data_IF_566044419169
#
_entry.id   IF_566044419169
#
_cell.length_a   1.000
_cell.length_b   1.000
_cell.length_c   1.000
_cell.angle_alpha   90.00
_cell.angle_beta   90.00
_cell.angle_gamma   90.00
#
_symmetry.space_group_name_H-M   'P 1'
#
loop_
_entity.id
_entity.type
_entity.pdbx_description
1 polymer ?
#
# COMPACT_ATOMS: atom_id res chain seq x y z
N UNK A 1 -15.58 12.62 25.00
CA UNK A 1 -16.16 11.69 23.89
C UNK A 1 -17.45 11.86 23.17
N UNK A 2 -17.76 12.01 21.82
CA UNK A 2 -18.86 12.29 21.32
C UNK A 2 -18.75 10.83 20.00
N UNK A 3 -19.86 10.11 20.84
CA UNK A 3 -20.39 8.92 19.67
C UNK A 3 -21.32 9.21 19.08
N UNK A 4 -21.85 9.19 17.77
CA UNK A 4 -23.19 9.16 17.26
C UNK A 4 -23.86 7.90 18.04
N UNK A 5 -24.90 7.67 17.65
CA UNK A 5 -26.12 6.68 18.08
C UNK A 5 -25.94 5.44 17.10
N UNK A 6 -25.38 5.45 16.13
CA UNK A 6 -25.51 4.61 14.40
C UNK A 6 -24.04 4.60 14.46
N UNK A 7 -22.93 4.96 15.11
CA UNK A 7 -21.82 4.06 14.87
C UNK A 7 -20.88 2.89 15.09
N UNK A 8 -20.10 2.33 14.83
CA UNK A 8 -20.47 0.59 15.22
C UNK A 8 -18.88 0.87 15.38
N UNK A 9 -18.57 0.91 16.83
CA UNK A 9 -17.20 0.87 17.78
C UNK A 9 -16.94 -0.71 18.54
N UNK A 10 -16.25 -2.19 17.68
CA UNK A 10 -15.99 -2.80 18.39
C UNK A 10 -15.82 -2.82 19.82
N UNK A 11 -16.22 -4.07 20.51
CA UNK A 11 -15.63 -4.32 21.61
C UNK A 11 -13.98 -4.56 21.64
N UNK A 12 -13.16 -3.64 22.28
CA UNK A 12 -12.02 -4.25 22.30
C UNK A 12 -11.11 -2.86 21.80
N UNK A 13 -11.74 -1.66 21.03
CA UNK A 13 -11.24 -0.84 20.19
C UNK A 13 -10.89 0.14 21.30
N UNK A 14 -10.03 0.73 21.34
CA UNK A 14 -9.19 1.86 22.24
C UNK A 14 -9.35 3.35 21.86
N UNK A 15 -10.07 3.63 22.51
CA UNK A 15 -10.65 5.36 22.22
C UNK A 15 -9.61 6.81 22.92
N UNK A 16 -8.87 7.85 22.83
CA UNK A 16 -8.44 8.29 23.30
C UNK A 16 -9.24 9.52 23.81
N UNK A 17 -8.86 10.50 24.51
CA UNK A 17 -9.95 11.33 25.07
C UNK A 17 -10.08 12.41 24.01
N UNK A 18 -11.57 12.79 24.03
CA UNK A 18 -12.20 13.74 23.43
C UNK A 18 -12.28 13.67 21.86
N UNK A 19 -12.18 11.69 21.45
CA UNK A 19 -12.69 11.43 20.32
C UNK A 19 -14.24 11.85 19.71
N UNK A 20 -14.00 11.98 19.02
CA UNK A 20 -15.66 12.32 18.17
C UNK A 20 -15.65 11.22 16.76
N UNK A 21 -16.91 10.22 16.87
CA UNK A 21 -17.00 9.19 15.84
C UNK A 21 -18.59 9.44 15.39
N UNK A 22 -18.56 9.65 14.19
CA UNK A 22 -20.04 10.44 13.15
C UNK A 22 -21.15 8.95 13.04
N UNK A 23 -21.93 9.35 12.03
CA UNK A 23 -22.94 8.67 11.80
C UNK A 23 -22.64 7.72 10.55
N UNK A 24 -22.53 6.36 11.07
CA UNK A 24 -22.27 5.32 10.58
C UNK A 24 -21.26 4.72 10.54
N UNK A 25 -19.90 5.12 11.29
CA UNK A 25 -18.43 5.16 10.83
C UNK A 25 -18.71 3.86 11.61
N UNK A 26 -17.21 3.17 11.11
CA UNK A 26 -16.58 1.99 11.81
C UNK A 26 -15.61 1.72 12.08
N UNK A 27 -15.53 1.56 13.42
CA UNK A 27 -13.96 1.26 14.19
C UNK A 27 -13.88 -0.31 14.51
N UNK A 28 -12.72 -0.38 13.88
CA UNK A 28 -12.70 -2.88 14.37
C UNK A 28 -11.98 -2.56 15.95
N UNK A 29 -11.92 -3.91 16.41
CA UNK A 29 -11.78 -3.99 17.50
C UNK A 29 -10.39 -4.08 18.08
N UNK A 30 -9.49 -3.68 16.89
CA UNK A 30 -7.73 -3.95 17.21
C UNK A 30 -7.02 -2.35 16.66
N UNK A 31 -8.42 -1.55 16.84
CA UNK A 31 -7.99 0.18 16.58
C UNK A 31 -7.87 0.89 17.28
N UNK A 32 -6.18 1.62 17.61
CA UNK A 32 -6.17 2.72 19.10
C UNK A 32 -6.32 4.16 17.93
N UNK A 33 -7.16 4.91 18.69
CA UNK A 33 -7.34 6.30 18.15
C UNK A 33 -6.82 7.14 19.44
N UNK A 34 -5.80 8.13 18.76
CA UNK A 34 -4.97 9.14 20.19
C UNK A 34 -6.15 10.04 20.37
N UNK A 35 -6.37 10.79 20.70
CA UNK A 35 -6.39 12.06 21.83
C UNK A 35 -7.29 13.17 20.77
N UNK A 36 -8.63 13.21 20.51
CA UNK A 36 -9.14 14.42 19.51
C UNK A 36 -9.30 14.12 18.16
N UNK A 37 -8.99 12.63 18.28
CA UNK A 37 -8.81 11.97 16.54
C UNK A 37 -10.81 11.88 16.28
N UNK A 38 -10.82 12.65 15.29
CA UNK A 38 -12.11 13.04 14.23
C UNK A 38 -12.56 11.94 13.22
N UNK A 39 -13.55 11.21 13.56
CA UNK A 39 -14.39 9.94 12.70
C UNK A 39 -15.56 10.09 11.82
N UNK A 40 -15.68 11.29 10.75
CA UNK A 40 -16.57 11.55 10.39
C UNK A 40 -17.57 10.31 9.75
N UNK A 41 -18.89 10.40 9.36
CA UNK A 41 -19.80 10.31 9.04
C UNK A 41 -19.15 8.43 7.77
N UNK A 42 -19.37 7.53 8.00
CA UNK A 42 -19.31 6.16 7.18
C UNK A 42 -17.81 6.15 6.77
N UNK A 43 -17.04 6.59 7.83
CA UNK A 43 -15.29 5.86 7.57
C UNK A 43 -15.18 4.49 8.40
N UNK A 44 -14.52 4.04 7.67
CA UNK A 44 -14.00 3.21 8.22
C UNK A 44 -12.32 2.75 8.52
N UNK A 45 -12.28 2.42 10.00
CA UNK A 45 -10.67 1.98 10.26
C UNK A 45 -10.66 0.65 10.86
N UNK A 46 -10.34 -0.67 10.08
CA UNK A 46 -9.95 -1.72 11.07
C UNK A 46 -8.99 -2.04 10.66
N UNK A 47 -8.41 -3.45 11.14
CA UNK A 47 -7.46 -4.24 11.29
C UNK A 47 -6.16 -3.73 12.39
N UNK A 48 -5.47 -4.17 12.55
CA UNK A 48 -4.27 -3.45 13.59
C UNK A 48 -3.63 -2.18 13.57
N UNK A 49 -4.93 -1.23 13.25
CA UNK A 49 -4.30 0.03 12.81
C UNK A 49 -4.82 1.19 14.09
N UNK A 50 -3.32 2.27 14.38
CA UNK A 50 -3.20 3.11 15.56
C UNK A 50 -2.87 4.29 14.80
N UNK A 51 -3.67 5.05 15.40
CA UNK A 51 -3.83 6.82 15.04
C UNK A 51 -3.78 7.63 15.82
N UNK A 52 -2.52 8.59 15.62
CA UNK A 52 -1.67 9.52 16.62
C UNK A 52 -3.08 10.57 16.70
N UNK A 53 -2.40 11.90 17.68
CA UNK A 53 -3.35 12.54 18.24
C UNK A 53 -3.70 13.17 16.82
N UNK A 54 -5.22 14.17 17.02
CA UNK A 54 -6.02 14.91 16.54
C UNK A 54 -6.17 14.77 14.66
N UNK A 55 -6.20 13.57 14.79
CA UNK A 55 -5.77 13.37 13.13
C UNK A 55 -7.92 12.92 12.80
N UNK A 56 -8.15 13.17 11.29
CA UNK A 56 -9.32 13.64 10.82
C UNK A 56 -9.28 12.43 9.48
N UNK A 57 -11.02 11.83 9.77
CA UNK A 57 -11.16 10.79 9.00
C UNK A 57 -12.18 11.22 8.70
N UNK A 58 -12.18 11.58 7.29
CA UNK A 58 -13.47 11.74 6.12
C UNK A 58 -14.48 10.97 5.58
N UNK A 59 -15.98 10.86 5.37
CA UNK A 59 -16.21 10.21 4.84
C UNK A 59 -15.76 9.31 4.07
N UNK A 60 -16.23 7.91 3.96
CA UNK A 60 -15.91 6.94 3.14
C UNK A 60 -14.99 6.52 2.94
N UNK A 61 -13.70 7.52 3.98
CA UNK A 61 -12.20 6.83 3.57
C UNK A 61 -12.20 5.59 4.62
N UNK A 62 -11.36 4.65 4.14
CA UNK A 62 -10.88 3.03 4.84
C UNK A 62 -9.70 3.04 5.17
N UNK A 63 -9.49 3.06 6.47
CA UNK A 63 -8.08 2.65 6.63
C UNK A 63 -8.04 1.25 7.39
N UNK A 64 -7.06 0.30 7.17
CA UNK A 64 -6.77 -0.87 7.87
C UNK A 64 -7.34 -2.05 7.02
N UNK A 65 -8.17 -1.88 5.78
CA UNK A 65 -8.46 -2.95 5.37
C UNK A 65 -7.14 -3.93 5.02
N UNK A 66 -7.04 -5.39 4.83
CA UNK A 66 -6.62 -6.26 4.37
C UNK A 66 -6.20 -5.60 2.96
N UNK A 67 -4.58 -5.53 3.03
CA UNK A 67 -3.93 -5.36 1.32
C UNK A 67 -4.05 -6.42 0.49
N UNK A 68 -4.42 -5.54 -0.73
CA UNK A 68 -4.52 -5.55 -1.72
C UNK A 68 -3.51 -6.66 -2.53
N UNK A 69 -2.77 -7.26 -2.37
CA UNK A 69 -1.39 -8.63 -2.51
C UNK A 69 -2.42 -9.51 -2.42
N UNK A 70 -1.49 -10.24 -3.92
CA UNK A 70 -2.74 -11.46 -3.78
C UNK A 70 -1.43 -12.98 -2.82
N UNK A 71 -0.42 -12.32 -2.53
CA UNK A 71 0.51 -12.86 -1.71
C UNK A 71 -0.13 -12.75 0.01
N UNK A 72 -1.09 -11.84 0.42
CA UNK A 72 -1.00 -12.07 1.69
C UNK A 72 -2.29 -13.13 1.98
N UNK A 73 -2.21 -13.55 2.95
CA UNK A 73 -2.66 -14.75 3.78
C UNK A 73 -3.46 -14.76 5.06
N UNK A 74 -3.62 -13.07 4.87
CA UNK A 74 -4.40 -12.86 6.89
C UNK A 74 -3.21 -12.83 7.81
N UNK A 75 -2.06 -12.75 7.46
CA UNK A 75 -1.08 -12.83 8.60
C UNK A 75 -0.94 -11.11 9.39
N UNK A 76 -0.71 -11.46 10.76
CA UNK A 76 -1.10 -10.10 11.01
C UNK A 76 -0.23 -9.21 10.82
N UNK A 77 -0.97 -7.71 10.56
CA UNK A 77 0.18 -6.87 9.85
C UNK A 77 -0.92 -5.74 10.32
N UNK A 78 0.07 -4.38 10.59
CA UNK A 78 0.29 -3.16 11.07
C UNK A 78 -0.09 -2.11 10.26
N UNK A 79 -0.80 -1.24 10.36
CA UNK A 79 -1.18 0.61 10.27
C UNK A 79 -0.43 1.47 11.04
N UNK A 80 0.54 2.15 11.24
CA UNK A 80 0.96 3.17 12.17
C UNK A 80 0.85 4.58 11.53
N UNK A 81 -0.05 5.45 12.02
CA UNK A 81 0.22 6.67 11.32
C UNK A 81 0.02 7.57 12.90
N UNK A 82 0.61 8.97 12.96
CA UNK A 82 1.47 9.56 13.34
C UNK A 82 0.13 10.85 13.31
N UNK A 83 0.97 11.82 14.31
CA UNK A 83 -0.35 12.56 14.65
C UNK A 83 -0.91 13.66 13.95
N UNK A 84 -2.17 14.32 13.84
CA UNK A 84 -2.39 15.71 13.17
C UNK A 84 -2.45 14.90 11.74
N UNK A 85 -3.14 13.99 11.16
CA UNK A 85 -3.25 13.79 9.59
C UNK A 85 -4.63 13.93 9.33
N UNK A 86 -4.78 14.45 8.35
CA UNK A 86 -5.96 14.84 7.52
C UNK A 86 -5.94 12.88 6.25
N UNK A 87 -7.16 12.64 6.45
CA UNK A 87 -7.96 11.60 5.19
C UNK A 87 -8.81 11.81 4.72
N UNK A 88 -8.97 12.52 3.69
CA UNK A 88 -10.13 13.33 2.63
C UNK A 88 -10.77 12.31 2.36
N UNK A 89 -12.22 12.37 1.85
CA UNK A 89 -12.91 11.53 1.38
C UNK A 89 -12.37 10.25 0.87
N UNK A 90 -12.94 9.24 0.39
CA UNK A 90 -12.57 8.26 -0.26
C UNK A 90 -10.95 7.33 -0.35
N UNK A 91 -10.09 8.23 0.43
CA UNK A 91 -8.62 7.81 0.91
C UNK A 91 -8.80 6.67 1.88
N UNK A 92 -7.88 5.47 0.89
CA UNK A 92 -7.73 4.37 1.42
C UNK A 92 -6.41 3.93 1.80
N UNK A 93 -5.47 3.13 2.88
CA UNK A 93 -4.72 2.84 2.91
C UNK A 93 -4.66 1.74 4.08
N UNK A 94 -3.51 0.76 3.14
CA UNK A 94 -3.79 -0.60 3.46
C UNK A 94 -2.19 -1.04 4.63
N UNK A 95 -2.28 -2.04 5.46
CA UNK A 95 -1.57 -2.38 6.06
C UNK A 95 -0.44 -2.95 5.95
N UNK A 96 0.70 -3.14 6.13
CA UNK A 96 1.52 -3.87 5.71
C UNK A 96 1.10 -5.39 5.26
N UNK A 97 2.57 -6.01 4.64
CA UNK A 97 2.20 -7.65 4.67
C UNK A 97 3.33 -8.25 5.00
N UNK A 98 3.33 -9.96 5.45
CA UNK A 98 4.01 -10.54 6.12
C UNK A 98 5.86 -10.35 5.27
N UNK A 99 5.52 -10.17 3.86
CA UNK A 99 7.16 -9.97 2.94
C UNK A 99 7.50 -9.19 2.84
N UNK A 100 6.63 -8.14 3.17
CA UNK A 100 7.24 -6.86 3.23
C UNK A 100 7.48 -5.91 4.25
N UNK A 101 7.36 -6.38 5.39
CA UNK A 101 7.70 -6.24 6.76
C UNK A 101 6.81 -5.97 7.84
N UNK A 102 5.57 -6.22 7.51
CA UNK A 102 4.63 -6.52 8.21
C UNK A 102 3.60 -5.02 8.52
N UNK A 103 4.29 -3.85 8.02
CA UNK A 103 3.92 -2.27 8.71
C UNK A 103 3.87 -1.63 7.33
N UNK A 104 2.95 -0.56 7.27
CA UNK A 104 2.58 0.39 6.77
C UNK A 104 2.60 1.45 7.59
N UNK A 105 3.29 2.68 7.33
CA UNK A 105 3.92 3.89 7.94
C UNK A 105 3.11 5.22 7.71
N UNK A 106 2.43 6.11 8.35
CA UNK A 106 2.40 7.38 7.71
C UNK A 106 2.98 8.37 9.28
N UNK A 107 3.44 9.11 8.95
CA UNK A 107 4.13 10.31 9.96
C UNK A 107 3.26 11.52 9.95
N UNK A 108 3.58 12.90 10.74
CA UNK A 108 2.83 13.28 11.11
C UNK A 108 2.10 14.82 10.24
N UNK A 109 1.12 14.69 10.30
CA UNK A 109 0.81 16.28 9.76
C UNK A 109 0.52 16.34 8.26
N UNK A 110 0.00 15.13 7.70
CA UNK A 110 -0.42 15.17 6.02
C UNK A 110 -1.23 15.34 5.79
N UNK A 111 -1.34 15.75 4.54
CA UNK A 111 -2.80 15.89 3.86
C UNK A 111 -2.98 14.64 2.61
N UNK A 112 -3.77 13.96 2.71
CA UNK A 112 -4.24 13.12 1.68
C UNK A 112 -5.56 13.75 1.20
N UNK A 113 -5.70 13.70 0.00
CA UNK A 113 -6.70 14.55 -0.55
C UNK A 113 -7.80 13.22 -1.20
N UNK A 114 -8.99 13.53 -1.77
CA UNK A 114 -9.79 13.01 -2.09
C UNK A 114 -9.14 11.56 -2.97
N UNK A 115 -9.53 10.21 -2.73
CA UNK A 115 -9.46 9.24 -3.30
C UNK A 115 -8.20 9.12 -3.52
N UNK A 116 -6.99 9.36 -2.42
CA UNK A 116 -5.72 9.28 -2.63
C UNK A 116 -6.01 7.50 -2.33
N UNK A 117 -4.64 6.50 -2.26
CA UNK A 117 -4.47 5.26 -2.27
C UNK A 117 -2.94 5.49 -1.76
N UNK A 118 -2.80 4.51 -0.96
CA UNK A 118 -1.72 4.17 0.11
C UNK A 118 -1.71 2.56 0.06
N UNK A 119 -0.88 1.74 -0.60
CA UNK A 119 -0.99 0.34 -0.58
C UNK A 119 -0.15 -0.25 0.39
N UNK A 120 0.21 -1.08 0.59
CA UNK A 120 0.92 -1.92 1.72
C UNK A 120 2.01 -1.52 1.53
N UNK A 121 2.75 -2.18 2.80
CA UNK A 121 4.41 -1.80 3.33
C UNK A 121 5.15 -0.26 2.71
N UNK A 122 4.11 0.64 2.39
CA UNK A 122 4.71 1.95 2.31
C UNK A 122 4.92 2.77 3.20
N UNK A 123 6.37 3.74 3.51
CA UNK A 123 6.55 4.04 4.51
C UNK A 123 6.43 6.02 3.62
N UNK A 124 5.48 6.73 4.71
CA UNK A 124 5.37 8.20 3.90
C UNK A 124 5.64 9.30 5.34
N UNK A 125 6.95 10.11 5.12
CA UNK A 125 7.07 10.88 5.90
C UNK A 125 6.38 11.71 6.52
N UNK A 126 6.51 12.94 7.12
CA UNK A 126 5.90 14.28 7.69
C UNK A 126 5.30 15.47 6.78
N UNK A 127 4.47 15.76 6.99
CA UNK A 127 3.80 17.15 6.10
C UNK A 127 4.09 16.75 4.72
N UNK A 128 3.62 15.54 4.09
CA UNK A 128 3.04 15.51 2.93
C UNK A 128 2.06 16.10 2.40
N UNK A 129 1.55 16.54 1.53
CA UNK A 129 0.38 16.50 0.88
C UNK A 129 0.20 15.96 -0.58
N UNK A 130 -0.52 15.36 -0.63
CA UNK A 130 -1.04 13.73 -1.29
C UNK A 130 -2.10 14.61 -2.01
N UNK A 131 -2.09 14.80 -3.35
CA UNK A 131 -3.08 15.41 -3.86
C UNK A 131 -4.35 14.70 -4.48
N UNK A 132 -5.44 14.94 -5.23
CA UNK A 132 -6.22 13.93 -5.29
C UNK A 132 -6.21 12.62 -6.60
N UNK A 133 -6.91 11.67 -5.95
CA UNK A 133 -6.04 10.09 -6.61
C UNK A 133 -4.93 10.03 -7.05
N UNK A 134 -3.92 10.28 -6.29
CA UNK A 134 -2.58 9.99 -6.00
C UNK A 134 -2.52 8.36 -5.69
N UNK A 135 -1.58 7.80 -6.68
CA UNK A 135 -1.90 5.87 -6.44
C UNK A 135 -0.28 5.48 -6.32
N UNK A 136 -0.36 5.33 -4.69
CA UNK A 136 0.94 4.59 -4.23
C UNK A 136 1.13 3.12 -4.19
N UNK A 137 1.90 2.79 -5.40
CA UNK A 137 1.74 1.04 -5.32
C UNK A 137 2.66 0.06 -3.70
N UNK A 138 3.01 -0.73 -3.84
CA UNK A 138 3.76 -1.20 -2.26
C UNK A 138 4.83 -1.25 -2.16
N UNK A 139 5.25 -0.99 -1.23
CA UNK A 139 6.86 -0.56 -0.69
C UNK A 139 7.34 0.81 -1.24
N UNK A 140 6.44 1.54 -1.65
CA UNK A 140 7.32 3.35 -1.88
C UNK A 140 7.67 3.59 -0.55
N UNK A 141 8.54 4.58 -0.48
CA UNK A 141 8.70 5.24 0.09
C UNK A 141 8.79 6.90 -0.21
N UNK A 142 8.34 7.32 0.95
CA UNK A 142 7.94 9.06 0.65
C UNK A 142 8.27 9.81 1.75
N UNK A 143 9.61 10.79 1.65
CA UNK A 143 10.06 11.73 2.43
C UNK A 143 9.65 12.60 2.81
N UNK A 144 9.95 13.82 4.02
CA UNK A 144 9.11 14.51 4.32
C UNK A 144 8.92 15.64 3.68
N UNK A 145 7.71 16.48 3.47
CA UNK A 145 7.54 17.98 2.35
C UNK A 145 7.68 17.35 1.20
N UNK A 146 6.90 16.11 0.79
CA UNK A 146 6.52 15.84 -0.61
C UNK A 146 5.46 16.51 -0.58
N UNK A 147 5.29 16.65 -1.96
CA UNK A 147 4.11 17.29 -2.75
C UNK A 147 3.90 16.36 -3.54
N UNK A 148 2.49 15.95 -3.80
CA UNK A 148 2.67 14.99 -5.53
C UNK A 148 1.03 15.76 -6.20
N UNK A 149 1.43 15.63 -7.09
CA UNK A 149 0.37 16.37 -7.63
C UNK A 149 -0.51 15.42 -8.06
N UNK A 150 -1.81 15.85 -8.70
CA UNK A 150 -3.09 15.04 -8.42
C UNK A 150 -3.14 13.53 -9.86
N UNK A 151 -3.87 12.77 -9.81
CA UNK A 151 -3.85 11.79 -10.44
C UNK A 151 -2.19 11.04 -11.06
N UNK A 152 -1.03 11.18 -9.69
CA UNK A 152 0.07 10.46 -10.40
C UNK A 152 -0.20 9.34 -9.98
N UNK A 153 0.60 8.63 -10.08
CA UNK A 153 1.34 7.02 -10.00
C UNK A 153 2.24 6.55 -9.88
N UNK A 154 2.56 5.94 -8.39
CA UNK A 154 3.75 5.70 -7.97
C UNK A 154 4.40 3.87 -8.13
N UNK A 155 5.13 3.67 -8.59
CA UNK A 155 5.52 2.51 -8.69
C UNK A 155 6.25 1.51 -7.95
N UNK A 156 6.53 0.42 -7.66
CA UNK A 156 6.72 -0.59 -6.19
C UNK A 156 8.33 -0.18 -6.05
N UNK A 157 8.41 0.06 -4.75
CA UNK A 157 10.05 0.26 -4.39
C UNK A 157 10.67 1.49 -4.55
N UNK A 158 9.77 3.02 -5.24
CA UNK A 158 10.56 4.10 -5.41
C UNK A 158 10.28 4.73 -4.09
N UNK A 159 11.68 5.49 -4.10
CA UNK A 159 11.54 6.36 -3.08
C UNK A 159 11.52 7.75 -3.41
N UNK A 160 10.97 8.56 -2.76
CA UNK A 160 10.60 10.22 -3.46
C UNK A 160 11.20 10.98 -2.25
N UNK A 161 12.34 11.50 -2.69
CA UNK A 161 13.19 12.65 -1.98
C UNK A 161 12.50 13.65 -1.55
N UNK A 162 13.21 14.02 -0.37
CA UNK A 162 12.48 15.01 0.75
C UNK A 162 12.36 16.36 0.01
N UNK A 163 11.14 17.27 0.01
CA UNK A 163 10.92 18.45 -0.78
C UNK A 163 10.80 18.66 -2.34
N UNK A 164 10.42 17.09 -2.80
CA UNK A 164 10.15 16.84 -4.27
C UNK A 164 8.78 17.72 -4.27
N UNK A 165 8.59 17.93 -5.49
CA UNK A 165 7.16 18.31 -6.22
C UNK A 165 7.30 17.40 -7.38
N UNK A 166 6.10 16.29 -7.53
CA UNK A 166 5.58 15.40 -8.57
C UNK A 166 4.68 16.14 -9.02
N UNK A 167 5.09 17.03 -10.26
CA UNK A 167 3.63 16.81 -11.51
C UNK A 167 2.32 16.52 -11.15
N UNK A 168 1.11 16.94 -11.58
CA UNK A 168 -0.06 16.04 -11.61
C UNK A 168 -0.17 15.30 -13.37
N UNK A 169 -0.53 13.94 -13.30
CA UNK A 169 -0.49 12.75 -13.98
C UNK A 169 0.78 12.58 -14.39
N UNK A 170 1.28 12.54 -13.53
CA UNK A 170 2.99 11.90 -13.83
C UNK A 170 3.27 10.60 -13.05
N UNK A 171 3.56 9.91 -13.93
CA UNK A 171 4.06 8.18 -13.60
C UNK A 171 5.29 8.69 -13.24
N UNK A 172 5.67 7.82 -11.98
CA UNK A 172 6.73 7.99 -11.45
C UNK A 172 7.26 6.49 -11.27
N UNK A 173 8.08 5.90 -12.02
CA UNK A 173 8.60 5.01 -12.24
C UNK A 173 10.09 4.60 -12.14
N UNK A 174 10.83 5.39 -11.10
CA UNK A 174 12.05 5.63 -10.56
C UNK A 174 12.38 6.53 -9.28
N UNK A 175 13.14 6.69 -8.65
CA UNK A 175 13.40 7.43 -7.33
C UNK A 175 13.97 8.79 -7.70
N UNK A 176 12.68 9.47 -7.04
CA UNK A 176 12.54 11.05 -7.54
C UNK A 176 13.58 11.87 -6.31
N UNK A 177 14.74 12.79 -7.10
CA UNK A 177 15.29 13.15 -6.32
C UNK A 177 14.84 14.03 -5.41
N UNK A 178 15.36 14.66 -4.41
CA UNK A 178 14.52 15.24 -3.34
C UNK A 178 15.15 16.72 -3.81
N UNK A 179 14.05 18.02 -3.44
CA UNK A 179 14.45 19.49 -3.35
C UNK A 179 13.52 19.55 -4.88
N UNK A 180 13.66 18.81 -6.07
CA UNK A 180 13.52 18.52 -7.41
C UNK A 180 11.93 18.84 -7.50
N UNK A 181 11.75 18.91 -8.58
CA UNK A 181 10.53 19.03 -9.36
C UNK A 181 10.85 18.44 -10.28
N UNK A 182 9.47 17.17 -10.42
CA UNK A 182 9.56 16.48 -11.69
C UNK A 182 7.95 16.34 -12.04
N UNK A 183 7.97 16.06 -13.56
CA UNK A 183 6.70 16.19 -14.21
C UNK A 183 6.79 15.02 -15.55
N UNK A 184 5.25 15.13 -16.01
CA UNK A 184 5.32 13.99 -17.20
C UNK A 184 6.40 14.42 -18.56
N UNK A 185 6.83 13.42 -18.78
CA UNK A 185 7.42 13.81 -20.27
C UNK A 185 6.91 13.20 -21.21
N UNK A 186 7.40 13.16 -22.57
CA UNK A 186 6.51 12.84 -24.04
C UNK A 186 6.69 11.29 -23.71
N UNK A 187 6.10 10.16 -23.71
CA UNK A 187 6.28 8.69 -23.53
C UNK A 187 6.16 8.56 -22.25
N UNK A 188 6.44 7.43 -21.62
CA UNK A 188 5.74 6.77 -20.27
C UNK A 188 7.19 7.65 -19.07
N UNK A 189 7.73 7.81 -19.32
CA UNK A 189 9.23 8.58 -18.61
C UNK A 189 8.75 9.66 -17.79
N UNK A 190 9.05 9.75 -16.70
CA UNK A 190 8.94 11.23 -15.91
C UNK A 190 9.94 11.76 -16.03
N UNK A 191 10.56 13.49 -16.40
CA UNK A 191 12.03 14.19 -16.05
C UNK A 191 11.95 15.71 -15.13
N UNK A 192 13.24 15.61 -14.72
CA UNK A 192 13.70 16.17 -14.25
C UNK A 192 13.76 17.62 -14.30
N UNK A 193 12.85 18.23 -13.78
CA UNK A 193 12.54 19.97 -14.78
C UNK A 193 13.20 21.41 -13.78
N UNK A 194 12.79 21.04 -12.73
CA UNK A 194 13.79 22.40 -12.37
C UNK A 194 13.85 21.90 -10.05
N UNK A 195 14.83 22.98 -9.72
CA UNK A 195 14.27 22.90 -8.70
C UNK A 195 13.28 23.53 -7.84
N UNK A 196 12.61 22.69 -6.64
CA UNK A 196 11.50 23.19 -6.08
C UNK A 196 11.68 24.43 -5.24
N UNK A 197 12.10 26.02 -6.01
CA UNK A 197 12.28 26.93 -4.87
C UNK A 197 11.17 27.70 -4.65
N UNK A 198 9.95 27.61 -5.12
CA UNK A 198 8.27 27.97 -3.80
C UNK A 198 8.47 26.86 -2.48
N UNK A 199 8.65 25.46 -2.87
CA UNK A 199 8.31 24.67 -2.00
C UNK A 199 9.60 25.03 -0.57
N UNK A 200 11.00 25.04 -1.29
CA UNK A 200 11.57 25.17 -0.26
C UNK A 200 11.61 26.72 0.78
N UNK A 201 11.22 27.95 -0.17
CA UNK A 201 11.22 29.06 0.22
C UNK A 201 9.76 29.07 1.37
N UNK A 202 8.79 28.26 0.87
CA UNK A 202 7.20 28.38 2.31
C UNK A 202 7.99 27.61 3.05
N UNK A 203 9.15 26.81 3.14
CA UNK A 203 9.53 25.61 4.64
C UNK A 203 11.03 26.74 5.09
N UNK A 204 11.03 27.65 4.96
CA UNK A 204 12.27 28.25 5.50
C UNK A 204 13.38 28.05 5.00
N UNK A 205 13.56 27.67 3.93
CA UNK A 205 15.02 27.65 3.21
C UNK A 205 15.65 28.95 2.72
N UNK A 206 16.70 29.24 3.12
CA UNK A 206 17.62 30.55 2.71
C UNK A 206 17.91 30.55 1.25
N UNK A 207 18.21 31.99 0.46
CA UNK A 207 18.25 32.14 -0.98
C UNK A 207 19.54 31.21 -1.06
N UNK A 208 20.84 31.22 -0.49
CA UNK A 208 22.10 30.50 -0.33
C UNK A 208 21.87 29.41 -0.72
N UNK A 209 21.08 28.56 -0.30
CA UNK A 209 20.73 27.05 -0.11
C UNK A 209 19.55 26.84 -1.62
N UNK A 210 18.96 27.87 -1.95
CA UNK A 210 18.53 27.35 -3.10
C UNK A 210 18.96 27.83 -4.40
N UNK A 211 20.31 29.03 -4.34
CA UNK A 211 21.03 29.02 -5.30
C UNK A 211 22.10 27.92 -5.40
N UNK A 212 22.43 27.51 -4.05
CA UNK A 212 23.71 26.32 -4.39
C UNK A 212 22.60 24.67 -5.02
N UNK A 213 21.78 24.57 -4.96
CA UNK A 213 20.89 23.46 -5.43
C UNK A 213 20.58 23.97 -6.65
N UNK A 214 19.98 25.34 -7.22
CA UNK A 214 19.99 25.58 -8.76
C UNK A 214 21.12 25.47 -9.33
N UNK A 215 22.57 25.91 -8.82
CA UNK A 215 23.72 25.47 -9.31
C UNK A 215 23.97 24.06 -9.27
N UNK A 216 23.89 23.17 -9.04
CA UNK A 216 23.89 21.71 -8.70
C UNK A 216 22.95 21.64 -9.54
N UNK A 217 21.43 21.47 -9.35
CA UNK A 217 20.59 21.15 -10.65
C UNK A 217 21.19 21.45 -12.04
N UNK A 218 21.89 22.60 -12.24
CA UNK A 218 22.34 22.75 -13.57
C UNK A 218 23.55 22.59 -14.32
N UNK A 219 24.49 21.72 -13.43
CA UNK A 219 24.94 21.32 -13.39
C UNK A 219 25.11 19.38 -14.05
N UNK A 220 24.27 19.20 -12.97
CA UNK A 220 23.66 17.95 -13.05
C UNK A 220 22.42 17.49 -14.74
N UNK A 221 21.40 18.38 -14.67
CA UNK A 221 20.37 18.41 -15.44
C UNK A 221 20.23 19.35 -16.68
N UNK A 222 20.82 20.29 -17.04
CA UNK A 222 21.23 21.23 -17.76
C UNK A 222 20.96 20.42 -19.50
N UNK A 223 20.79 20.79 -20.21
CA UNK A 223 20.88 20.76 -21.47
C UNK A 223 22.43 20.34 -22.00
N UNK A 224 23.13 21.49 -21.32
CA UNK A 224 24.40 21.45 -21.49
C UNK A 224 25.22 20.03 -21.07
N UNK A 225 24.74 20.15 -19.73
CA UNK A 225 25.47 18.95 -19.31
C UNK A 225 24.58 17.75 -19.59
N UNK A 226 23.80 17.58 -20.21
CA UNK A 226 22.96 16.30 -21.11
C UNK A 226 24.23 16.01 -22.46
N UNK A 227 24.37 17.06 -23.24
CA UNK A 227 25.16 16.99 -24.72
C UNK A 227 26.45 16.84 -23.96
N UNK A 228 27.38 17.03 -22.52
CA UNK A 228 28.84 16.90 -22.97
C UNK A 228 29.49 15.51 -22.65
N UNK A 229 28.78 14.17 -22.68
CA UNK A 229 29.32 13.47 -23.14
C UNK A 229 29.07 12.84 -21.26
N UNK A 230 29.50 13.75 -20.46
CA UNK A 230 29.89 13.15 -18.82
C UNK A 230 28.74 12.33 -18.59
N UNK A 231 29.17 11.23 -18.22
CA UNK A 231 28.04 10.47 -17.20
C UNK A 231 27.15 10.75 -16.48
N UNK A 232 26.17 11.06 -15.70
CA UNK A 232 25.86 11.39 -14.82
C UNK A 232 26.38 11.11 -13.24
N UNK A 233 27.03 10.38 -13.12
CA UNK A 233 27.80 9.60 -11.97
C UNK A 233 28.91 10.48 -11.67
N UNK A 234 29.72 10.73 -12.38
CA UNK A 234 31.03 11.62 -12.58
C UNK A 234 30.31 12.93 -12.34
N UNK A 235 29.36 13.61 -13.03
CA UNK A 235 28.87 14.84 -12.24
C UNK A 235 28.61 15.13 -11.10
N UNK A 236 27.94 13.90 -10.75
CA UNK A 236 27.83 13.49 -9.21
C UNK A 236 28.90 13.79 -7.98
N UNK A 237 30.05 12.95 -8.40
CA UNK A 237 31.00 13.12 -7.80
C UNK A 237 31.75 14.22 -8.13
N UNK A 238 31.79 14.51 -9.06
CA UNK A 238 32.45 16.46 -9.32
C UNK A 238 32.02 16.99 -8.31
N UNK A 239 30.77 17.05 -8.44
CA UNK A 239 29.51 18.00 -7.20
C UNK A 239 30.10 17.45 -5.30
N UNK A 240 30.26 16.22 -5.35
CA UNK A 240 30.86 16.33 -3.71
C UNK A 240 31.83 16.30 -3.44
N UNK A 241 33.18 16.30 -4.84
CA UNK A 241 34.55 16.79 -4.14
C UNK A 241 34.42 18.01 -4.22
N UNK A 242 33.69 19.19 -4.47
CA UNK A 242 33.78 20.24 -4.35
C UNK A 242 33.43 20.98 -3.13
N UNK A 243 34.42 21.69 -2.46
CA UNK A 243 34.41 22.17 -1.33
C UNK A 243 34.99 23.73 -0.99
N UNK A 244 33.73 24.42 0.32
CA UNK A 244 33.21 23.58 1.16
C UNK A 244 31.56 23.36 -0.07
N UNK A 245 31.34 22.48 0.72
CA UNK A 245 29.40 22.00 -0.34
C UNK A 245 28.59 22.46 0.88
N UNK A 246 28.02 22.78 0.01
CA UNK A 246 25.88 23.09 1.03
C UNK A 246 25.85 21.86 1.23
N UNK A 247 25.36 21.40 2.57
CA UNK A 247 24.58 20.31 3.22
C UNK A 247 23.42 19.67 2.00
N UNK A 248 22.64 20.66 1.48
CA UNK A 248 21.48 20.39 0.87
C UNK A 248 22.08 19.76 -0.76
N UNK A 249 22.52 20.37 -0.97
CA UNK A 249 23.35 19.69 -2.33
C UNK A 249 24.34 18.59 -1.80
N UNK A 250 24.90 17.99 -0.76
CA UNK A 250 25.44 17.12 -0.81
C UNK A 250 24.23 15.79 0.01
N UNK A 251 23.16 16.08 0.33
CA UNK A 251 22.08 15.01 0.69
C UNK A 251 21.37 14.97 -1.29
N UNK A 252 21.33 16.00 -1.62
CA UNK A 252 20.65 15.50 -3.26
C UNK A 252 21.91 14.31 -4.43
N UNK A 253 23.22 14.89 -3.44
CA UNK A 253 24.32 14.27 -4.41
C UNK A 253 24.52 12.29 -3.90
N UNK A 254 24.34 12.73 -2.55
CA UNK A 254 24.65 11.23 -1.97
C UNK A 254 22.85 10.31 -1.96
N UNK A 255 21.76 10.83 -2.68
CA UNK A 255 20.66 10.51 -3.13
C UNK A 255 20.76 9.96 -3.79
N UNK A 256 20.76 10.43 -5.07
CA UNK A 256 21.43 9.87 -6.41
C UNK A 256 22.34 9.40 -6.59
N UNK A 257 23.46 8.71 -6.03
CA UNK A 257 24.46 8.04 -5.95
C UNK A 257 24.12 6.91 -5.48
N UNK A 258 23.13 6.92 -4.47
CA UNK A 258 22.54 5.45 -3.71
C UNK A 258 21.65 5.18 -5.06
N UNK A 259 21.00 5.56 -5.84
CA UNK A 259 19.59 5.55 -6.55
C UNK A 259 20.64 5.31 -8.17
N UNK A 260 21.45 5.52 -8.42
CA UNK A 260 22.27 5.29 -9.93
C UNK A 260 23.63 4.34 -9.58
N UNK A 261 23.78 4.12 -8.65
CA UNK A 261 24.77 3.47 -7.99
C UNK A 261 24.66 1.83 -8.08
N UNK A 262 23.47 1.77 -6.69
CA UNK A 262 23.20 0.74 -6.46
C UNK A 262 21.80 0.85 -7.09
N UNK A 263 21.05 1.46 -7.36
CA UNK A 263 19.22 1.16 -7.89
C UNK A 263 19.23 0.44 -8.65
N UNK A 264 18.37 -0.79 -8.67
CA UNK A 264 17.86 -1.16 -9.89
C UNK A 264 16.56 -0.81 -10.62
N UNK A 265 17.00 -0.58 -12.03
CA UNK A 265 16.10 0.39 -12.83
C UNK A 265 15.68 2.06 -12.13
N UNK A 266 16.57 2.16 -11.56
CA UNK A 266 16.42 3.62 -11.13
C UNK A 266 15.83 3.64 -9.68
N UNK A 267 15.83 2.45 -8.75
CA UNK A 267 15.34 2.31 -7.63
C UNK A 267 16.06 1.96 -6.68
N UNK A 268 16.22 2.53 -5.83
CA UNK A 268 17.15 1.68 -4.19
C UNK A 268 16.75 0.56 -3.83
N UNK A 269 15.10 0.75 -3.30
CA UNK A 269 14.76 0.13 -2.47
C UNK A 269 14.28 -1.63 -3.04
N UNK A 270 13.89 -1.38 -4.51
CA UNK A 270 14.29 -2.51 -5.37
C UNK A 270 15.79 -3.38 -5.43
N UNK A 271 16.61 -2.95 -5.49
CA UNK A 271 18.16 -3.44 -5.18
C UNK A 271 18.35 -4.31 -3.73
N UNK A 272 17.52 -3.46 -2.79
CA UNK A 272 17.59 -4.47 -1.24
C UNK A 272 16.53 -5.51 -1.47
N UNK A 273 16.03 -6.01 -2.32
CA UNK A 273 14.78 -6.80 -2.69
C UNK A 273 15.57 -8.45 -2.49
N UNK A 274 15.55 -9.00 -1.60
CA UNK A 274 16.24 -10.28 -0.82
C UNK A 274 15.14 -11.84 -1.75
N UNK A 275 14.64 -11.52 -2.71
CA UNK A 275 13.35 -12.03 -3.05
C UNK A 275 13.95 -12.89 -4.21
N UNK A 276 14.09 -14.51 -4.88
CA UNK A 276 14.73 -14.91 -6.12
C UNK A 276 13.08 -15.43 -6.76
N UNK A 277 12.04 -15.18 -6.07
CA UNK A 277 10.93 -16.12 -6.53
C UNK A 277 9.68 -15.07 -7.47
N UNK A 278 10.04 -13.93 -7.63
CA UNK A 278 9.53 -13.22 -8.61
C UNK A 278 9.52 -13.25 -9.83
N UNK A 279 9.88 -14.06 -10.36
CA UNK A 279 10.05 -14.50 -12.09
C UNK A 279 9.10 -15.59 -12.49
N UNK A 280 8.00 -16.14 -11.00
CA UNK A 280 6.87 -16.92 -11.63
C UNK A 280 5.93 -16.61 -11.17
N UNK A 281 4.93 -16.93 -12.02
CA UNK A 281 3.58 -16.58 -11.80
C UNK A 281 2.95 -15.16 -11.94
N UNK A 282 2.65 -14.47 -12.43
CA UNK A 282 1.60 -13.75 -12.32
C UNK A 282 0.21 -14.53 -12.68
N UNK A 283 0.11 -15.66 -12.55
CA UNK A 283 -0.99 -16.32 -12.50
C UNK A 283 -1.75 -16.44 -11.08
N UNK A 284 -2.87 -15.73 -11.72
CA UNK A 284 -3.91 -15.89 -10.33
C UNK A 284 -3.87 -17.34 -10.22
N UNK A 285 -3.50 -18.23 -8.95
CA UNK A 285 -3.83 -19.45 -9.37
C UNK A 285 -5.04 -19.93 -9.05
N UNK A 286 -5.28 -20.36 -10.51
CA UNK A 286 -6.79 -20.83 -10.14
C UNK A 286 -7.15 -21.47 -8.58
N UNK A 287 -7.80 -20.64 -8.21
CA UNK A 287 -8.86 -21.35 -6.69
C UNK A 287 -8.77 -23.08 -7.09
N UNK A 288 -7.62 -23.52 -6.02
CA UNK A 288 -8.14 -25.40 -6.69
C UNK A 288 -9.55 -25.99 -6.35
N UNK A 289 -10.35 -26.45 -6.76
CA UNK A 289 -11.76 -26.39 -6.32
C UNK A 289 -11.73 -28.27 -7.09
N UNK A 290 -12.19 -28.52 -5.32
CA UNK A 290 -12.55 -29.95 -5.89
C UNK A 290 -13.40 -30.18 -7.05
N UNK A 291 -12.93 -30.93 -8.45
CA UNK A 291 -14.47 -31.41 -8.87
C UNK A 291 -14.97 -31.90 -8.67
N UNK A 292 -16.42 -31.27 -8.31
CA UNK A 292 -17.98 -32.06 -7.83
C UNK A 292 -18.76 -32.08 -8.89
N UNK A 293 -19.36 -33.21 -9.13
CA UNK A 293 -20.31 -33.84 -10.08
C UNK A 293 -21.52 -33.59 -9.05
N UNK A 294 -22.55 -32.92 -9.40
CA UNK A 294 -23.77 -32.83 -8.93
C UNK A 294 -25.15 -33.79 -9.79
N UNK A 295 -25.51 -35.17 -9.01
CA UNK A 295 -26.20 -35.84 -8.95
C UNK A 295 -27.84 -35.45 -8.84
N UNK A 296 -28.68 -35.05 -9.19
CA UNK A 296 -29.91 -34.48 -8.40
C UNK A 296 -30.43 -32.88 -8.49
N UNK A 297 -30.89 -32.78 -7.40
CA UNK A 297 -31.47 -31.26 -6.97
C UNK A 297 -30.85 -31.03 -5.70
N UNK A 298 -29.91 -30.53 -5.78
CA UNK A 298 -28.67 -29.91 -4.53
C UNK A 298 -27.25 -29.07 -4.68
N UNK A 299 -27.01 -28.54 -3.53
CA UNK A 299 -25.35 -27.67 -3.78
C UNK A 299 -24.72 -28.14 -2.83
N UNK A 300 -23.39 -28.33 -3.47
CA UNK A 300 -22.42 -28.33 -2.88
C UNK A 300 -21.44 -27.04 -2.49
N UNK A 301 -21.23 -26.61 -1.31
CA UNK A 301 -20.33 -25.27 -0.29
C UNK A 301 -19.09 -26.40 -0.64
N UNK A 302 -17.21 -25.58 -0.66
CA UNK A 302 -16.04 -25.64 -0.60
C UNK A 302 -15.83 -24.93 0.47
N UNK A 303 -15.46 -25.43 1.11
CA UNK A 303 -14.27 -24.70 2.06
C UNK A 303 -12.79 -25.25 2.54
N UNK A 304 -11.97 -24.34 2.44
CA UNK A 304 -10.50 -24.82 2.54
C UNK A 304 -10.17 -25.71 4.27
N UNK A 305 -9.83 -26.14 4.46
CA UNK A 305 -9.48 -26.54 5.60
C UNK A 305 -8.11 -26.65 5.50
N UNK A 306 -7.57 -25.57 7.31
CA UNK A 306 -6.02 -25.60 7.08
C UNK A 306 -5.84 -26.03 8.03
N UNK A 307 -4.88 -27.20 7.81
CA UNK A 307 -4.05 -28.38 8.24
C UNK A 307 -2.67 -27.67 9.16
N UNK A 308 -2.60 -27.90 10.45
CA UNK A 308 -1.94 -27.39 11.50
C UNK A 308 -0.23 -28.10 10.88
N UNK A 309 0.20 -28.70 9.94
CA UNK A 309 1.36 -29.49 9.80
C UNK A 309 2.12 -28.89 8.65
N UNK A 310 1.42 -28.17 7.71
CA UNK A 310 2.13 -28.21 6.53
C UNK A 310 1.95 -28.85 5.30
N UNK A 311 0.92 -30.14 5.28
CA UNK A 311 0.74 -30.61 4.71
C UNK A 311 -0.29 -30.12 3.93
N UNK A 312 -0.59 -30.92 2.41
CA UNK A 312 -1.74 -30.65 1.36
C UNK A 312 -3.17 -30.10 2.14
N UNK A 313 -3.10 -29.19 0.93
CA UNK A 313 -4.92 -28.05 0.66
C UNK A 313 -5.93 -29.13 0.85
N UNK A 314 -6.33 -29.09 2.38
CA UNK A 314 -7.54 -29.90 2.41
C UNK A 314 -9.07 -29.24 1.93
N UNK A 315 -10.14 -30.06 1.47
CA UNK A 315 -11.31 -29.19 1.71
C UNK A 315 -12.34 -29.90 2.09
N UNK A 316 -13.44 -28.87 2.89
CA UNK A 316 -13.99 -29.35 3.67
C UNK A 316 -15.59 -29.46 2.26
N UNK A 317 -15.97 -30.29 1.66
CA UNK A 317 -17.38 -30.39 1.18
C UNK A 317 -18.79 -30.48 2.24
N UNK A 318 -19.46 -29.27 1.61
CA UNK A 318 -20.84 -29.76 2.44
C UNK A 318 -22.18 -29.63 1.64
N UNK A 319 -22.91 -30.96 1.95
CA UNK A 319 -23.98 -31.16 0.50
C UNK A 319 -25.76 -30.64 1.43
N UNK A 320 -26.08 -29.99 0.63
CA UNK A 320 -27.26 -29.15 0.94
C UNK A 320 -28.34 -29.72 -0.20
N UNK A 321 -29.56 -30.03 0.53
CA UNK A 321 -30.37 -30.79 -0.76
C UNK A 321 -31.47 -29.46 -0.67
N UNK A 322 -32.15 -29.41 -2.02
CA UNK A 322 -32.99 -28.40 -2.37
C UNK A 322 -34.29 -29.01 -2.13
N UNK A 323 -35.48 -28.15 -1.65
CA UNK A 323 -36.62 -28.60 -0.89
C UNK A 323 -37.48 -29.88 -2.22
N UNK A 324 -37.45 -30.53 -1.23
CA UNK A 324 -38.14 -32.10 -1.80
C UNK A 324 -37.21 -33.29 -2.52
N UNK A 325 -35.72 -32.85 -1.91
CA UNK A 325 -34.80 -33.52 -1.93
C UNK A 325 -33.94 -33.89 -0.84
N UNK A 326 -33.58 -35.28 -0.55
CA UNK A 326 -32.78 -34.96 0.33
C UNK A 326 -31.22 -35.88 -0.49
N UNK A 327 -30.36 -35.41 0.44
CA UNK A 327 -28.75 -36.26 -0.47
C UNK A 327 -28.90 -37.37 0.32
N UNK A 328 -27.91 -38.32 -0.64
CA UNK A 328 -27.90 -39.45 -0.48
C UNK A 328 -26.56 -39.81 -0.65
N UNK A 329 -25.57 -39.58 -0.49
CA UNK A 329 -24.52 -39.76 -0.27
C UNK A 329 -23.15 -38.77 -1.23
N UNK A 330 -21.98 -39.22 -1.10
CA UNK A 330 -21.25 -39.41 -1.91
C UNK A 330 -20.61 -40.11 -2.44
N UNK A 331 -20.06 -40.31 -3.70
CA UNK A 331 -19.60 -41.01 -4.83
C UNK A 331 -18.04 -40.70 -5.00
N UNK A 332 -17.04 -41.71 -5.21
CA UNK A 332 -15.72 -41.31 -5.28
C UNK A 332 -14.06 -41.99 -4.91
N UNK A 333 -14.88 -42.42 -3.70
CA UNK A 333 -13.55 -43.04 -2.80
C UNK A 333 -14.67 -43.98 -1.66
N UNK A 334 -13.51 -45.23 -2.21
CA UNK A 334 -13.94 -46.67 -1.48
C UNK A 334 -14.09 -46.49 -0.01
N UNK A 335 -14.76 -46.19 0.84
CA UNK A 335 -14.14 -46.26 2.65
C UNK A 335 -14.74 -44.54 2.76
N UNK A 336 -15.32 -43.49 2.34
CA UNK A 336 -16.31 -42.53 2.90
C UNK A 336 -17.42 -42.85 3.38
N UNK A 337 -17.87 -42.88 4.45
CA UNK A 337 -19.15 -43.05 5.01
C UNK A 337 -19.93 -42.42 3.66
N UNK A 338 -21.21 -42.94 3.70
CA UNK A 338 -22.07 -42.22 3.16
C UNK A 338 -23.18 -41.24 3.00
N UNK A 339 -23.20 -41.35 4.14
CA UNK A 339 -24.32 -40.08 5.37
C UNK A 339 -24.33 -38.99 5.39
N UNK A 340 -22.15 -38.80 5.36
CA UNK A 340 -22.35 -37.44 5.90
C UNK A 340 -22.42 -36.24 5.25
N UNK A 341 -23.17 -35.31 5.50
CA UNK A 341 -23.03 -34.22 4.82
C UNK A 341 -22.20 -33.52 4.49
N UNK A 342 -21.11 -33.80 5.26
CA UNK A 342 -19.85 -32.98 4.80
C UNK A 342 -18.31 -33.98 4.99
N UNK A 343 -17.81 -34.18 3.18
CA UNK A 343 -16.47 -34.52 4.32
C UNK A 343 -15.68 -34.15 3.48
N UNK A 344 -13.96 -33.96 4.17
CA UNK A 344 -12.88 -33.64 3.76
C UNK A 344 -11.99 -34.02 3.09
N UNK A 345 -11.86 -33.60 1.53
CA UNK A 345 -10.89 -34.55 0.47
C UNK A 345 -9.66 -33.71 -0.49
N UNK A 346 -9.14 -34.15 -0.76
CA UNK A 346 -8.19 -33.52 -1.48
C UNK A 346 -8.34 -33.12 -2.89
N UNK A 347 -8.09 -31.56 -3.23
CA UNK A 347 -8.48 -31.34 -4.60
C UNK A 347 -8.35 -32.06 -5.63
N UNK A 348 -7.12 -33.05 -5.55
CA UNK A 348 -7.16 -33.95 -7.17
C UNK A 348 -8.03 -34.84 -7.04
N UNK A 349 -9.21 -34.61 -6.06
CA UNK A 349 -9.94 -35.82 -6.13
C UNK A 349 -11.28 -35.24 -7.29
N UNK A 350 -11.85 -36.18 -8.36
CA UNK A 350 -13.18 -36.35 -8.31
C UNK A 350 -14.07 -36.20 -7.36
N UNK A 351 -15.35 -35.91 -6.99
CA UNK A 351 -16.56 -35.96 -5.97
C UNK A 351 -17.45 -36.05 -6.83
N UNK A 352 -18.68 -37.08 -6.58
CA UNK A 352 -20.02 -37.07 -6.93
C UNK A 352 -20.90 -36.60 -5.76
N UNK A 353 -22.05 -35.43 -5.59
CA UNK A 353 -22.74 -35.64 -4.43
C UNK A 353 -24.07 -35.89 -5.26
N UNK A 354 -24.50 -36.85 -4.74
CA UNK A 354 -25.83 -37.63 -5.08
C UNK A 354 -27.52 -37.13 -4.30
N UNK A 355 -28.41 -36.77 -5.38
CA UNK A 355 -29.48 -36.51 -4.18
C UNK A 355 -30.49 -37.04 -4.61
N UNK A 356 -31.78 -37.50 -3.93
CA UNK A 356 -32.94 -38.46 -4.09
C UNK A 356 -34.29 -37.87 -3.75
N UNK A 357 -34.97 -37.71 -4.58
CA UNK A 357 -36.76 -37.00 -4.17
C UNK A 357 -36.82 -37.65 -3.14
N UNK A 358 -37.44 -36.75 -1.96
CA UNK A 358 -38.10 -37.35 -0.80
C UNK A 358 -39.44 -38.36 -1.35
#
# INVERSE_FOLDING_TARGET
MNLHPTAIVEHGAQLGREVSIGAYAYVGANVVLGDGCRVLHHATIEGHTTLGEGCEVFPYAVLGTPPQDVKFRGERTTLEIGANNIFREMVTVHPGTGNGGGVTRIGDRNLLLIGAHVAHDCQIGSRCIIANYVQFAGHVHVEDFVNMGGHSAVHHFVTIGKHAFVGGMTRVAADVPPFLVIVAARGTRSEVRMVNGVGLERNGYGREDIAALKSAYMALYSRRARQNGIPIRDRIQTLLNTRPLNPQVEYLCEFLMRSFAHGRNGRYLESLRQDPVHRKSWKLEEKAEVPVQVVGHGKVHQSRVDGNDGSRDLFRLTARAEPGWAFAGWNGNPGDPPEADSIVVDPTRQMIATFKPL
#
